data_IF_246808142012
#
_entry.id   IF_246808142012
#
_cell.length_a   1.000
_cell.length_b   1.000
_cell.length_c   1.000
_cell.angle_alpha   90.00
_cell.angle_beta   90.00
_cell.angle_gamma   90.00
#
_symmetry.space_group_name_H-M   'P 1'
#
loop_
_entity.id
_entity.type
_entity.pdbx_description
1 polymer ?
#
# COMPACT_ATOMS: atom_id res chain seq x y z
N UNK A 1 -38.14 -46.25 2.13
CA UNK A 1 -37.70 -45.25 1.03
C UNK A 1 -37.63 -44.36 0.85
N UNK A 2 -37.07 -43.36 1.92
CA UNK A 2 -36.05 -42.00 1.02
C UNK A 2 -36.20 -41.14 0.12
N UNK A 3 -36.22 -40.32 0.12
CA UNK A 3 -35.53 -39.35 0.78
C UNK A 3 -35.47 -37.76 1.03
N UNK A 4 -35.16 -36.97 1.68
CA UNK A 4 -35.11 -35.44 1.86
C UNK A 4 -33.98 -34.59 0.85
N UNK A 5 -34.68 -33.99 0.18
CA UNK A 5 -33.77 -33.43 -0.30
C UNK A 5 -32.92 -31.89 0.46
N UNK A 6 -31.49 -32.19 0.30
CA UNK A 6 -30.80 -31.05 1.29
C UNK A 6 -30.44 -30.16 -0.17
N UNK A 7 -30.84 -28.91 0.16
CA UNK A 7 -30.03 -27.74 -0.78
C UNK A 7 -28.60 -27.30 0.09
N UNK A 8 -27.56 -28.01 -0.61
CA UNK A 8 -26.51 -26.73 -0.36
C UNK A 8 -26.16 -25.62 -0.39
N UNK A 9 -26.33 -24.78 0.24
CA UNK A 9 -25.69 -23.11 -0.30
C UNK A 9 -24.82 -23.42 0.07
N UNK A 10 -23.53 -22.95 -1.41
CA UNK A 10 -22.23 -22.82 -1.32
C UNK A 10 -21.61 -21.53 -1.24
N UNK A 11 -21.35 -20.96 -0.42
CA UNK A 11 -20.54 -19.28 0.25
C UNK A 11 -19.27 -19.30 -0.59
N UNK A 12 -19.48 -18.82 -1.41
CA UNK A 12 -18.08 -19.03 -2.10
C UNK A 12 -16.90 -17.44 -1.59
N UNK A 13 -16.16 -18.08 -1.06
CA UNK A 13 -15.17 -17.53 -0.23
C UNK A 13 -14.31 -16.00 -1.15
N UNK A 14 -14.06 -15.37 -1.62
CA UNK A 14 -13.15 -14.32 -2.31
C UNK A 14 -11.62 -15.01 -1.65
N UNK A 15 -11.22 -15.14 -2.38
CA UNK A 15 -9.14 -15.45 -2.12
C UNK A 15 -9.16 -13.99 -2.78
N UNK A 16 -8.39 -13.28 -1.47
CA UNK A 16 -7.78 -12.49 -2.12
C UNK A 16 -6.27 -12.96 -1.72
N UNK A 17 -5.35 -13.03 -3.23
CA UNK A 17 -4.26 -13.20 -3.42
C UNK A 17 -2.94 -11.93 -3.40
N UNK A 18 -2.25 -11.57 -2.42
CA UNK A 18 -1.08 -10.28 -2.60
C UNK A 18 -0.34 -10.07 -3.57
N UNK A 19 0.09 -9.43 -4.24
CA UNK A 19 1.19 -9.50 -5.03
C UNK A 19 1.80 -8.10 -4.72
N UNK A 20 3.29 -8.65 -4.32
CA UNK A 20 4.07 -7.40 -4.00
C UNK A 20 5.11 -6.96 -5.13
N UNK A 21 4.45 -5.50 -5.89
CA UNK A 21 5.95 -5.21 -7.08
C UNK A 21 7.13 -4.37 -6.31
N UNK A 22 8.22 -4.55 -5.67
CA UNK A 22 8.97 -3.88 -5.14
C UNK A 22 9.50 -2.62 -6.61
N UNK A 23 8.87 -1.03 -6.17
CA UNK A 23 9.01 -0.10 -6.63
C UNK A 23 10.24 0.86 -6.11
N UNK A 24 11.22 1.24 -6.90
CA UNK A 24 12.51 1.90 -6.76
C UNK A 24 12.33 3.19 -6.33
N UNK A 25 10.86 3.54 -5.59
CA UNK A 25 10.66 5.27 -5.17
C UNK A 25 11.47 5.06 -3.57
N UNK A 26 12.70 6.26 -3.75
CA UNK A 26 13.02 6.80 -2.52
C UNK A 26 13.05 7.97 -2.58
N UNK A 27 13.14 8.31 -1.53
CA UNK A 27 13.32 9.91 -1.13
C UNK A 27 14.08 10.31 0.40
N UNK A 28 14.47 11.38 0.24
CA UNK A 28 15.54 11.50 1.53
C UNK A 28 15.39 13.03 1.71
N UNK A 29 15.20 13.14 3.11
CA UNK A 29 14.93 14.75 3.60
C UNK A 29 16.02 15.28 4.70
N UNK A 30 16.61 16.06 4.81
CA UNK A 30 17.07 16.62 5.95
C UNK A 30 16.36 17.97 6.55
N UNK A 31 16.07 17.46 8.05
CA UNK A 31 15.05 18.68 8.63
C UNK A 31 16.26 18.90 9.63
N UNK A 32 16.53 20.53 9.62
CA UNK A 32 17.23 21.31 10.38
C UNK A 32 16.42 21.59 11.53
N UNK A 33 16.89 20.78 12.69
CA UNK A 33 15.80 21.04 14.07
C UNK A 33 16.42 21.48 15.14
N UNK A 34 16.18 22.23 16.26
CA UNK A 34 16.78 23.12 17.13
C UNK A 34 18.14 22.19 18.05
N UNK A 35 17.35 20.65 18.17
CA UNK A 35 18.52 20.16 19.16
C UNK A 35 19.48 19.01 18.46
N UNK A 36 19.25 19.46 16.95
CA UNK A 36 20.16 18.95 16.01
C UNK A 36 19.72 18.47 14.78
N UNK A 37 20.15 18.34 13.63
CA UNK A 37 19.80 17.90 11.96
C UNK A 37 19.44 16.59 12.54
N UNK A 38 18.05 15.65 11.97
CA UNK A 38 17.00 14.97 11.36
C UNK A 38 17.90 14.22 9.95
N UNK A 39 18.72 13.41 9.53
CA UNK A 39 18.48 12.72 8.34
C UNK A 39 17.64 11.56 8.05
N UNK A 40 16.58 11.70 7.20
CA UNK A 40 15.09 10.73 6.99
C UNK A 40 15.37 10.00 5.22
N UNK A 41 15.37 9.30 5.58
CA UNK A 41 14.93 8.27 4.16
C UNK A 41 13.38 7.69 4.07
N UNK A 42 12.97 8.00 3.11
CA UNK A 42 11.57 7.62 2.95
C UNK A 42 11.73 6.35 1.78
N UNK A 43 11.41 5.18 2.12
CA UNK A 43 11.04 3.91 0.77
C UNK A 43 9.69 3.37 0.74
N UNK A 44 9.19 3.51 -0.75
CA UNK A 44 7.81 3.30 -0.95
C UNK A 44 8.44 1.64 -1.31
N UNK A 45 6.88 0.91 -1.19
CA UNK A 45 6.84 -0.25 -1.72
C UNK A 45 4.81 -0.28 -2.43
N UNK A 46 4.74 -1.41 -3.49
CA UNK A 46 3.55 -0.91 -3.96
C UNK A 46 2.82 -2.36 -3.86
N UNK A 47 2.03 -2.10 -3.06
CA UNK A 47 0.68 -3.54 -2.83
C UNK A 47 -0.38 -3.98 -3.75
N UNK A 48 -0.93 -4.58 -4.43
CA UNK A 48 -1.84 -4.37 -5.66
C UNK A 48 -2.97 -5.79 -4.76
N UNK A 49 -3.92 -5.09 -4.33
CA UNK A 49 -5.30 -5.94 -3.89
C UNK A 49 -6.33 -6.34 -5.28
N UNK A 50 -6.61 -7.83 -5.60
CA UNK A 50 -7.50 -7.95 -6.59
C UNK A 50 -9.06 -8.15 -6.43
N UNK A 51 -9.91 -7.55 -6.78
CA UNK A 51 -11.63 -8.18 -6.67
C UNK A 51 -11.57 -8.94 -8.00
N UNK A 52 -12.32 -10.32 -7.78
CA UNK A 52 -13.18 -10.73 -8.76
C UNK A 52 -14.68 -9.86 -8.66
N UNK A 53 -15.39 -10.04 -9.77
CA UNK A 53 -16.37 -9.59 -9.62
C UNK A 53 -17.38 -9.80 -11.33
N UNK A 54 -18.78 -10.18 -10.94
CA UNK A 54 -19.17 -10.35 -12.24
C UNK A 54 -19.27 -12.69 -11.40
N UNK A 55 -20.37 -13.19 -12.27
CA UNK A 55 -20.56 -14.62 -12.22
C UNK A 55 -20.76 -14.72 -13.29
N UNK A 56 -20.41 -16.12 -13.70
CA UNK A 56 -20.41 -16.65 -14.85
C UNK A 56 -21.32 -17.93 -14.55
N UNK A 57 -22.65 -17.87 -14.81
CA UNK A 57 -23.94 -18.53 -15.31
C UNK A 57 -23.93 -18.89 -16.45
N UNK A 58 -24.50 -20.11 -16.92
CA UNK A 58 -24.78 -21.17 -18.35
C UNK A 58 -25.87 -19.81 -18.68
N UNK A 59 -25.09 -19.47 -20.54
CA UNK A 59 -26.40 -18.80 -21.05
C UNK A 59 -25.41 -16.94 -21.03
N UNK A 60 -24.24 -17.11 -20.03
CA UNK A 60 -23.88 -15.56 -20.04
C UNK A 60 -22.94 -15.68 -20.43
N UNK A 61 -22.48 -14.66 -21.44
CA UNK A 61 -20.68 -14.47 -21.95
C UNK A 61 -19.61 -14.25 -20.84
N UNK A 62 -18.59 -14.31 -20.89
CA UNK A 62 -17.53 -13.64 -20.03
C UNK A 62 -17.57 -12.59 -19.78
N UNK A 63 -18.10 -11.84 -20.75
CA UNK A 63 -17.79 -10.28 -20.85
C UNK A 63 -18.72 -9.72 -19.19
N UNK A 64 -19.54 -10.06 -18.77
CA UNK A 64 -19.89 -9.56 -17.30
C UNK A 64 -18.67 -9.63 -16.20
N UNK A 65 -17.41 -10.36 -16.38
CA UNK A 65 -16.57 -10.69 -16.00
C UNK A 65 -15.55 -9.24 -15.21
N UNK A 66 -15.12 -8.46 -14.25
CA UNK A 66 -14.88 -7.93 -14.36
C UNK A 66 -13.68 -8.10 -12.79
N UNK A 67 -12.48 -7.51 -13.39
CA UNK A 67 -11.51 -7.99 -12.39
C UNK A 67 -11.17 -6.53 -11.66
N UNK A 68 -11.55 -5.94 -10.69
CA UNK A 68 -11.56 -5.20 -9.56
C UNK A 68 -9.88 -4.65 -9.35
N UNK A 69 -8.96 -3.53 -9.35
CA UNK A 69 -8.10 -3.60 -8.42
C UNK A 69 -7.32 -2.44 -7.59
N UNK A 70 -7.15 -2.59 -6.85
CA UNK A 70 -6.47 -1.26 -5.71
C UNK A 70 -4.95 -1.74 -5.43
N UNK A 71 -3.95 -0.50 -5.80
CA UNK A 71 -2.91 -0.20 -5.26
C UNK A 71 -2.54 0.53 -4.11
N UNK A 72 -2.06 -0.21 -2.92
CA UNK A 72 -1.85 0.26 -1.61
C UNK A 72 -0.47 0.87 -1.93
N UNK A 73 0.20 2.05 -1.20
CA UNK A 73 1.64 2.36 -1.35
C UNK A 73 1.85 2.26 0.29
N UNK A 74 3.05 1.54 0.31
CA UNK A 74 3.61 1.47 1.91
C UNK A 74 4.52 2.41 1.66
N UNK A 75 5.01 3.34 2.74
CA UNK A 75 6.03 4.03 3.11
C UNK A 75 7.25 3.70 3.88
N UNK A 76 8.25 3.14 3.91
CA UNK A 76 8.69 2.83 5.06
C UNK A 76 9.69 4.01 5.60
N UNK A 77 10.07 4.99 6.99
CA UNK A 77 10.80 6.02 7.20
C UNK A 77 12.01 4.89 7.99
N UNK A 78 13.01 5.59 7.54
CA UNK A 78 14.21 5.23 8.65
C UNK A 78 14.82 7.08 8.84
N UNK A 79 15.14 7.56 10.02
CA UNK A 79 15.63 8.40 10.35
C UNK A 79 16.54 8.63 11.11
N UNK A 80 17.82 9.62 11.35
CA UNK A 80 18.82 9.62 12.05
C UNK A 80 19.00 10.69 12.81
N UNK A 81 19.20 11.00 13.75
CA UNK A 81 19.62 12.33 14.63
C UNK A 81 20.93 12.74 14.71
N UNK A 82 21.30 13.47 14.82
CA UNK A 82 22.57 14.09 14.88
C UNK A 82 22.92 12.97 16.22
N UNK A 83 22.50 13.43 17.39
CA UNK A 83 23.13 12.05 18.89
C UNK A 83 23.17 10.89 18.71
N UNK A 84 22.91 10.56 17.42
CA UNK A 84 23.11 9.07 17.09
C UNK A 84 21.45 7.73 16.90
N UNK A 85 20.15 8.70 17.65
CA UNK A 85 19.21 8.18 17.69
C UNK A 85 18.66 8.08 16.54
N UNK A 86 18.20 6.50 16.42
CA UNK A 86 16.95 6.14 15.15
C UNK A 86 15.71 6.15 14.96
N UNK A 87 15.30 6.35 14.66
CA UNK A 87 13.69 6.10 14.63
C UNK A 87 12.74 5.53 13.04
N UNK A 88 12.28 4.54 12.95
CA UNK A 88 11.35 3.81 12.06
C UNK A 88 9.99 3.88 12.12
N UNK A 89 9.41 4.69 11.14
CA UNK A 89 7.68 4.56 10.81
C UNK A 89 7.27 3.98 9.53
N UNK A 90 6.33 3.23 9.66
CA UNK A 90 5.32 2.80 8.30
C UNK A 90 4.52 3.71 8.60
N UNK A 91 4.03 3.71 7.07
CA UNK A 91 3.12 5.08 6.72
C UNK A 91 1.95 4.21 5.52
N UNK A 92 0.62 4.19 5.52
CA UNK A 92 0.27 3.68 4.46
C UNK A 92 -0.97 4.22 3.25
N UNK A 93 -0.65 4.51 2.29
CA UNK A 93 -1.78 5.45 1.64
C UNK A 93 -2.60 4.14 0.90
N UNK A 94 -3.86 4.07 1.34
CA UNK A 94 -4.69 3.21 0.98
C UNK A 94 -5.39 3.75 -0.47
N UNK A 95 -5.49 3.29 -1.12
CA UNK A 95 -6.44 3.63 -2.38
C UNK A 95 -4.98 4.29 -3.32
N UNK A 96 -3.90 4.20 -3.02
CA UNK A 96 -3.30 5.40 -3.52
C UNK A 96 -3.28 5.21 -5.50
N UNK A 97 -3.73 3.92 -6.04
CA UNK A 97 -4.35 3.55 -7.22
C UNK A 97 -5.65 2.88 -7.30
N UNK A 98 -6.47 2.92 -8.14
CA UNK A 98 -7.46 1.80 -8.62
C UNK A 98 -7.94 1.63 -10.02
N UNK A 99 -8.55 0.52 -10.34
CA UNK A 99 -8.60 0.47 -11.79
C UNK A 99 -9.48 -0.54 -12.45
N UNK A 100 -9.75 -1.16 -12.92
CA UNK A 100 -10.55 -2.59 -13.27
C UNK A 100 -10.51 -2.77 -14.66
N UNK A 101 -9.74 -4.17 -15.15
CA UNK A 101 -9.79 -4.61 -16.43
C UNK A 101 -10.84 -5.98 -16.72
N UNK A 102 -11.53 -5.89 -17.94
CA UNK A 102 -12.35 -6.99 -17.99
C UNK A 102 -11.86 -8.36 -18.13
N UNK A 103 -12.50 -9.46 -17.26
CA UNK A 103 -12.47 -10.65 -17.34
C UNK A 103 -11.69 -11.61 -16.03
N UNK A 104 -11.29 -12.05 -16.16
CA UNK A 104 -10.58 -12.61 -14.96
C UNK A 104 -9.64 -12.04 -13.90
N UNK A 105 -9.50 -11.74 -12.87
CA UNK A 105 -8.16 -11.53 -11.91
C UNK A 105 -6.75 -12.15 -12.23
N UNK A 106 -6.99 -13.76 -12.62
CA UNK A 106 -5.91 -14.20 -12.91
C UNK A 106 -5.12 -13.84 -14.26
N UNK A 107 -5.98 -13.93 -15.10
CA UNK A 107 -5.18 -12.98 -15.96
C UNK A 107 -5.20 -11.78 -17.07
N UNK A 108 -5.74 -11.25 -15.47
CA UNK A 108 -5.44 -9.43 -15.72
C UNK A 108 -3.79 -9.50 -14.75
N UNK A 109 -3.27 -10.37 -14.39
CA UNK A 109 -2.36 -9.52 -13.48
C UNK A 109 -1.13 -8.83 -14.22
N UNK A 110 -0.76 -9.59 -15.10
CA UNK A 110 0.65 -8.87 -15.83
C UNK A 110 0.20 -7.90 -16.11
N UNK A 111 -1.30 -7.17 -16.76
CA UNK A 111 -1.79 -5.83 -17.53
C UNK A 111 -1.88 -4.82 -16.12
N UNK A 112 -2.60 -5.51 -15.25
CA UNK A 112 -2.56 -4.67 -13.91
C UNK A 112 -1.23 -3.98 -13.49
N UNK A 113 -0.19 -5.05 -13.28
CA UNK A 113 0.92 -4.25 -13.09
C UNK A 113 1.55 -3.48 -14.18
N UNK A 114 1.49 -3.67 -15.25
CA UNK A 114 1.93 -2.52 -16.60
C UNK A 114 1.18 -1.22 -16.03
N UNK A 115 -0.60 -1.27 -15.68
CA UNK A 115 -1.24 0.30 -15.45
C UNK A 115 -0.41 0.42 -14.33
N UNK A 116 -0.32 -0.29 -13.36
CA UNK A 116 0.43 0.29 -11.79
C UNK A 116 1.78 0.86 -12.40
N UNK A 117 2.60 0.29 -12.93
CA UNK A 117 3.90 0.81 -13.17
C UNK A 117 3.83 2.48 -14.53
N UNK A 118 2.76 2.47 -15.20
CA UNK A 118 2.36 3.32 -15.89
C UNK A 118 2.00 4.69 -15.38
N UNK A 119 1.72 4.53 -13.58
CA UNK A 119 1.30 5.45 -12.96
C UNK A 119 2.65 5.69 -11.98
N UNK A 120 3.56 5.63 -12.16
CA UNK A 120 4.55 5.54 -11.55
C UNK A 120 5.22 7.61 -10.81
N UNK A 121 4.96 8.25 -11.77
CA UNK A 121 4.60 9.84 -11.11
C UNK A 121 3.56 9.89 -10.34
N UNK A 122 2.80 9.57 -10.35
CA UNK A 122 1.27 9.48 -9.10
C UNK A 122 2.10 8.56 -8.09
N UNK A 123 2.34 7.82 -8.23
CA UNK A 123 3.06 7.00 -6.73
C UNK A 123 4.42 7.59 -6.34
N UNK A 124 5.21 8.20 -7.00
CA UNK A 124 6.29 9.16 -6.18
C UNK A 124 5.54 10.23 -5.61
N UNK A 125 4.19 11.42 -6.29
CA UNK A 125 3.74 12.30 -5.18
C UNK A 125 3.14 11.86 -4.67
N UNK A 126 2.59 10.62 -4.22
CA UNK A 126 1.99 10.18 -2.81
C UNK A 126 2.82 9.90 -2.26
N UNK A 127 4.26 9.34 -2.44
CA UNK A 127 5.38 9.45 -1.17
C UNK A 127 6.17 10.88 -0.70
N UNK A 128 6.23 11.72 -1.91
CA UNK A 128 6.54 12.99 -1.40
C UNK A 128 5.37 13.61 -0.66
N UNK A 129 4.19 13.25 -0.88
CA UNK A 129 3.28 14.01 0.27
C UNK A 129 3.09 13.39 1.71
N UNK A 130 3.18 11.71 1.51
CA UNK A 130 3.51 11.23 2.99
C UNK A 130 4.36 11.67 3.56
N UNK A 131 5.47 11.71 2.63
CA UNK A 131 7.05 12.50 3.66
C UNK A 131 6.65 13.66 4.17
N UNK A 132 5.77 14.79 3.33
CA UNK A 132 5.34 16.28 3.90
C UNK A 132 4.64 16.10 5.61
N UNK A 133 3.27 15.04 5.07
CA UNK A 133 2.98 14.95 6.40
C UNK A 133 3.88 14.78 7.40
N UNK A 134 4.56 14.02 7.43
CA UNK A 134 5.28 13.35 8.59
C UNK A 134 6.52 14.07 9.17
N UNK A 135 6.54 15.74 8.37
CA UNK A 135 7.93 16.33 8.97
C UNK A 135 7.17 16.82 10.78
N UNK A 136 5.98 16.85 10.60
CA UNK A 136 5.90 17.92 12.59
C UNK A 136 5.58 16.46 13.19
N UNK A 137 5.47 15.02 12.52
CA UNK A 137 5.39 14.04 13.87
C UNK A 137 6.72 13.95 13.78
N UNK A 138 7.92 13.79 12.81
CA UNK A 138 9.18 13.30 13.10
C UNK A 138 9.84 14.51 14.06
N UNK A 139 9.45 15.53 14.18
CA UNK A 139 9.97 16.29 14.61
C UNK A 139 9.72 16.73 15.99
N UNK A 140 7.93 15.92 16.48
CA UNK A 140 7.79 15.71 17.86
C UNK A 140 8.26 14.86 17.87
N UNK A 141 8.73 13.69 17.50
CA UNK A 141 9.48 12.40 18.18
C UNK A 141 10.59 13.21 18.14
N UNK A 142 11.41 13.75 18.00
CA UNK A 142 12.69 13.89 18.40
C UNK A 142 12.60 14.62 19.66
N UNK A 143 11.58 15.85 20.17
CA UNK A 143 11.34 16.43 21.50
C UNK A 143 11.51 15.60 22.48
N UNK A 144 10.40 14.56 22.36
CA UNK A 144 10.21 13.26 23.49
C UNK A 144 11.36 12.68 23.56
N UNK A 145 12.09 12.44 22.07
CA UNK A 145 13.29 11.73 23.16
C UNK A 145 14.28 12.79 23.62
N UNK A 146 14.57 13.90 23.77
CA UNK A 146 15.59 14.75 24.29
C UNK A 146 14.70 14.60 25.65
N UNK A 147 13.42 14.72 26.13
CA UNK A 147 12.87 14.98 27.46
C UNK A 147 12.59 13.29 28.41
N UNK A 148 12.80 12.48 27.36
CA UNK A 148 13.22 11.16 27.95
C UNK A 148 14.59 11.08 28.56
N UNK A 149 15.48 11.99 27.75
CA UNK A 149 16.78 11.52 27.80
C UNK A 149 17.21 12.73 29.25
N UNK A 150 16.86 13.89 29.45
CA UNK A 150 16.96 14.63 30.62
C UNK A 150 16.46 13.88 31.79
N UNK A 151 15.68 13.31 31.87
CA UNK A 151 14.65 12.14 33.10
C UNK A 151 15.25 11.48 33.58
N UNK A 152 16.13 10.52 32.79
CA UNK A 152 17.23 9.35 33.44
C UNK A 152 18.54 10.10 33.93
#
# INVERSE_FOLDING_TARGET
>A
MTGGFFAALLVGSAAMTAGSTDIAHRHSARIDHHRGAIDAQYSGRVGVVYKQVGAVTPGRVPSSLRCQWQARLIVERDARHASGATMTRTMVRDRALTGSRPGWCSGAKAAIARDVAAHDAALRAHLLALAADDHDVLTAEIDRLHDRSRRG
#
